data_IF_632603680606
#
_entry.id   IF_632603680606
#
_cell.length_a   1.000
_cell.length_b   1.000
_cell.length_c   1.000
_cell.angle_alpha   90.00
_cell.angle_beta   90.00
_cell.angle_gamma   90.00
#
_symmetry.space_group_name_H-M   'P 1'
#
loop_
_entity.id
_entity.type
_entity.pdbx_description
1 polymer ?
#
# COMPACT_ATOMS: atom_id res chain seq x y z
N UNK A 1 -2.28 -9.72 -66.71
CA UNK A 1 -1.95 -8.30 -65.71
C UNK A 1 -3.69 -8.84 -64.88
N UNK A 2 -3.09 -9.06 -63.32
CA UNK A 2 -3.76 -9.45 -62.24
C UNK A 2 -5.37 -8.83 -62.02
N UNK A 3 -6.38 -9.28 -61.70
CA UNK A 3 -6.60 -9.14 -59.84
C UNK A 3 -7.79 -10.31 -59.53
N UNK A 4 -7.31 -10.71 -58.28
CA UNK A 4 -8.26 -11.45 -58.19
C UNK A 4 -9.56 -10.51 -56.95
N UNK A 5 -10.62 -11.11 -56.89
CA UNK A 5 -11.30 -11.07 -55.19
C UNK A 5 -12.22 -11.77 -55.11
N UNK A 6 -12.20 -12.92 -54.55
CA UNK A 6 -13.32 -13.95 -54.40
C UNK A 6 -14.06 -13.14 -52.79
N UNK A 7 -15.24 -12.97 -52.70
CA UNK A 7 -15.98 -12.21 -51.71
C UNK A 7 -16.74 -13.78 -51.16
N UNK A 8 -16.46 -14.03 -49.55
CA UNK A 8 -16.91 -14.80 -49.02
C UNK A 8 -18.23 -13.73 -47.64
N UNK A 9 -19.32 -14.59 -48.70
CA UNK A 9 -20.65 -14.27 -47.38
C UNK A 9 -20.98 -14.92 -45.99
N UNK A 10 -21.82 -14.66 -45.69
CA UNK A 10 -22.79 -14.84 -44.43
C UNK A 10 -22.15 -16.04 -43.48
N UNK A 11 -22.68 -15.98 -42.45
CA UNK A 11 -24.25 -16.10 -41.61
C UNK A 11 -23.86 -15.71 -40.00
N UNK A 12 -24.70 -15.30 -39.61
CA UNK A 12 -25.21 -15.32 -38.35
C UNK A 12 -26.23 -16.36 -37.51
N UNK A 13 -25.60 -16.97 -36.60
CA UNK A 13 -26.71 -17.39 -35.67
C UNK A 13 -26.37 -17.93 -33.76
N UNK A 14 -27.44 -17.57 -33.09
CA UNK A 14 -27.68 -17.21 -31.85
C UNK A 14 -27.25 -18.98 -31.25
N UNK A 15 -26.95 -18.80 -30.07
CA UNK A 15 -27.54 -19.85 -29.00
C UNK A 15 -25.98 -20.23 -27.94
N UNK A 16 -26.96 -20.63 -26.50
CA UNK A 16 -25.69 -19.69 -25.70
C UNK A 16 -25.30 -21.10 -24.75
N UNK A 17 -24.33 -20.46 -23.42
CA UNK A 17 -24.18 -21.45 -22.35
C UNK A 17 -22.50 -22.17 -22.30
N UNK A 18 -21.50 -21.75 -21.69
CA UNK A 18 -20.83 -22.22 -20.99
C UNK A 18 -19.90 -23.47 -21.37
N UNK A 19 -18.60 -23.54 -22.00
CA UNK A 19 -17.62 -24.45 -21.77
C UNK A 19 -16.14 -23.61 -21.85
N UNK A 20 -15.49 -23.32 -20.80
CA UNK A 20 -14.18 -23.31 -20.68
C UNK A 20 -13.63 -21.80 -21.26
N UNK A 21 -13.08 -21.64 -20.45
CA UNK A 21 -11.80 -20.38 -20.79
C UNK A 21 -11.03 -20.84 -20.59
N UNK A 22 -10.29 -21.34 -21.92
CA UNK A 22 -8.98 -21.87 -22.80
C UNK A 22 -7.65 -20.69 -22.33
N UNK A 23 -6.84 -20.21 -20.97
CA UNK A 23 -6.39 -19.61 -20.51
C UNK A 23 -5.41 -18.87 -22.01
N UNK A 24 -6.03 -18.27 -22.04
CA UNK A 24 -5.27 -16.88 -23.05
C UNK A 24 -3.60 -16.78 -22.04
N UNK A 25 -2.92 -17.55 -22.43
CA UNK A 25 -1.73 -17.03 -22.19
C UNK A 25 -1.66 -15.94 -21.64
N UNK A 26 -0.94 -14.97 -21.27
CA UNK A 26 -0.23 -13.65 -21.17
C UNK A 26 0.54 -13.50 -22.10
N UNK A 27 -0.07 -12.79 -23.28
CA UNK A 27 1.38 -12.55 -24.63
C UNK A 27 2.61 -11.88 -23.60
N UNK A 28 3.38 -12.56 -23.48
CA UNK A 28 4.59 -11.91 -23.02
C UNK A 28 5.37 -10.23 -22.87
N UNK A 29 5.31 -9.77 -22.01
CA UNK A 29 4.98 -8.67 -21.95
C UNK A 29 6.84 -8.55 -22.82
N UNK A 30 7.33 -7.57 -23.72
CA UNK A 30 8.74 -7.10 -24.44
C UNK A 30 8.97 -6.34 -23.46
N UNK A 31 10.03 -6.88 -22.93
CA UNK A 31 10.99 -5.73 -22.68
C UNK A 31 11.99 -5.36 -22.87
N UNK A 32 12.59 -3.92 -22.71
CA UNK A 32 14.07 -3.78 -23.39
C UNK A 32 14.99 -4.03 -22.06
N UNK A 33 16.19 -4.67 -22.45
CA UNK A 33 17.14 -4.99 -21.67
C UNK A 33 18.15 -3.93 -20.68
N UNK A 34 18.78 -3.87 -20.14
CA UNK A 34 18.92 -2.44 -18.94
C UNK A 34 20.89 -2.84 -19.54
N UNK A 35 21.41 -1.70 -20.12
CA UNK A 35 22.56 -1.84 -20.68
C UNK A 35 23.53 -1.93 -19.33
N UNK A 36 23.38 -1.65 -18.27
CA UNK A 36 24.23 -1.42 -17.20
C UNK A 36 23.52 -2.84 -16.27
N UNK A 37 24.90 -4.01 -15.74
CA UNK A 37 24.53 -5.11 -15.02
C UNK A 37 24.84 -4.95 -13.70
N UNK A 38 25.03 -3.74 -13.37
CA UNK A 38 25.13 -3.29 -12.00
C UNK A 38 23.84 -2.84 -11.37
N UNK A 39 22.88 -2.32 -12.37
CA UNK A 39 21.07 -1.71 -12.04
C UNK A 39 20.94 -3.24 -11.15
N UNK A 40 19.87 -2.86 -10.05
CA UNK A 40 18.95 -3.52 -9.55
C UNK A 40 17.51 -3.29 -9.89
N UNK A 41 16.56 -4.07 -9.33
CA UNK A 41 15.05 -3.55 -9.51
C UNK A 41 14.83 -2.38 -8.59
N UNK A 42 15.24 -2.40 -7.26
CA UNK A 42 15.33 -1.03 -7.21
C UNK A 42 16.26 0.36 -7.19
N UNK A 43 17.57 0.21 -7.16
CA UNK A 43 18.03 1.09 -7.40
C UNK A 43 19.13 1.08 -8.83
N UNK A 44 19.12 2.10 -9.51
CA UNK A 44 20.07 2.27 -10.80
C UNK A 44 21.41 2.06 -10.36
N UNK A 45 22.41 1.50 -11.46
CA UNK A 45 23.79 1.44 -10.50
C UNK A 45 24.16 2.24 -9.64
N UNK A 46 24.93 1.74 -8.69
CA UNK A 46 25.52 2.45 -7.72
C UNK A 46 24.98 3.85 -7.47
N UNK A 47 23.58 3.80 -7.50
CA UNK A 47 22.76 5.07 -7.15
C UNK A 47 21.73 4.52 -5.99
N UNK A 48 22.14 3.60 -4.67
CA UNK A 48 21.19 3.07 -4.03
C UNK A 48 21.31 4.28 -2.89
N UNK A 49 19.89 4.25 -2.26
CA UNK A 49 19.49 5.20 -1.77
C UNK A 49 19.70 6.96 -2.26
N UNK A 50 19.95 7.31 -3.38
CA UNK A 50 20.08 8.38 -4.23
C UNK A 50 18.69 8.48 -5.15
N UNK A 51 18.96 7.25 -5.99
CA UNK A 51 18.40 7.07 -6.92
C UNK A 51 17.79 5.87 -7.69
N UNK A 52 16.44 5.83 -6.65
CA UNK A 52 15.30 4.37 -6.88
C UNK A 52 14.87 4.34 -8.31
N UNK A 53 15.12 3.53 -8.62
CA UNK A 53 14.49 2.71 -10.25
C UNK A 53 12.67 3.00 -10.56
N UNK A 54 12.25 4.20 -11.36
CA UNK A 54 11.28 4.45 -11.65
C UNK A 54 10.09 2.98 -11.92
N UNK A 55 8.89 3.22 -11.89
CA UNK A 55 7.82 2.46 -11.98
C UNK A 55 7.50 2.25 -13.26
N UNK A 56 7.87 3.31 -14.54
CA UNK A 56 8.49 2.88 -15.99
C UNK A 56 9.12 1.99 -16.30
N UNK A 57 10.92 2.10 -15.62
CA UNK A 57 11.54 1.01 -15.91
C UNK A 57 11.69 -0.39 -15.04
N UNK A 58 11.05 0.04 -13.91
CA UNK A 58 10.71 -1.50 -13.22
C UNK A 58 9.90 -2.49 -13.98
N UNK A 59 8.79 -2.26 -14.78
CA UNK A 59 8.06 -3.10 -15.39
C UNK A 59 8.38 -3.33 -17.22
N UNK A 60 9.69 -2.31 -17.21
CA UNK A 60 9.58 -2.14 -18.83
C UNK A 60 11.01 -2.24 -19.20
N UNK A 61 11.66 -2.34 -18.34
CA UNK A 61 13.32 -3.08 -18.57
C UNK A 61 13.53 -4.46 -17.64
N UNK A 62 14.43 -5.03 -18.46
CA UNK A 62 14.92 -6.22 -17.67
C UNK A 62 16.18 -5.84 -17.12
N UNK A 63 16.25 -6.32 -15.63
CA UNK A 63 17.98 -6.04 -15.28
C UNK A 63 18.33 -8.07 -15.18
N UNK A 64 19.96 -7.51 -14.91
CA UNK A 64 20.21 -9.07 -14.41
C UNK A 64 20.38 -9.33 -13.04
N UNK A 65 19.41 -8.89 -12.44
CA UNK A 65 18.87 -9.25 -11.00
C UNK A 65 17.75 -9.92 -11.12
N UNK A 66 16.88 -9.81 -12.20
CA UNK A 66 16.24 -10.66 -12.26
C UNK A 66 14.62 -10.35 -12.66
N UNK A 67 13.43 -11.31 -12.54
CA UNK A 67 12.01 -10.34 -12.59
C UNK A 67 12.16 -9.08 -11.60
N UNK A 68 11.48 -7.87 -11.82
CA UNK A 68 10.97 -6.98 -10.95
C UNK A 68 9.74 -6.96 -10.75
N UNK A 69 8.94 -6.06 -9.77
CA UNK A 69 7.46 -5.92 -9.36
C UNK A 69 7.79 -4.42 -8.91
N UNK A 70 6.29 -3.93 -9.00
CA UNK A 70 6.37 -2.84 -7.92
C UNK A 70 5.18 -3.16 -6.90
N UNK A 71 6.21 -2.72 -5.66
CA UNK A 71 4.70 -2.94 -4.67
C UNK A 71 3.95 -1.96 -4.47
N UNK A 72 2.58 -1.83 -3.39
CA UNK A 72 1.48 -0.77 -3.20
C UNK A 72 1.98 0.29 -3.36
N UNK A 73 3.12 1.07 -2.56
CA UNK A 73 4.01 1.84 -2.02
C UNK A 73 4.88 2.72 -3.26
N UNK A 74 4.69 2.10 -4.37
CA UNK A 74 5.01 2.52 -5.64
C UNK A 74 6.66 1.76 -6.30
N UNK A 75 7.27 1.73 -4.86
CA UNK A 75 8.74 0.85 -4.91
C UNK A 75 8.60 -0.57 -5.76
N UNK A 76 10.07 -0.27 -6.84
CA UNK A 76 10.56 -1.38 -7.80
C UNK A 76 11.49 -2.27 -6.43
N UNK A 77 11.10 -3.61 -6.48
CA UNK A 77 11.50 -4.61 -6.08
C UNK A 77 11.94 -6.12 -6.65
N UNK A 78 13.00 -6.71 -5.93
CA UNK A 78 13.13 -8.18 -6.64
C UNK A 78 11.64 -9.08 -6.46
N UNK A 79 11.58 -9.84 -7.68
CA UNK A 79 10.23 -10.60 -7.38
C UNK A 79 10.55 -11.81 -6.43
N UNK A 80 11.84 -12.49 -6.84
CA UNK A 80 12.34 -13.53 -6.42
C UNK A 80 12.52 -13.17 -4.49
N UNK A 81 12.64 -12.28 -3.68
CA UNK A 81 13.03 -11.65 -2.33
C UNK A 81 11.36 -11.55 -1.95
N UNK A 82 9.88 -11.12 -2.75
CA UNK A 82 9.02 -10.55 -2.31
C UNK A 82 7.89 -12.04 -3.14
N UNK A 83 8.70 -13.34 -3.30
CA UNK A 83 7.46 -14.37 -4.17
C UNK A 83 6.52 -15.01 -3.24
N UNK A 84 6.52 -15.14 -1.90
CA UNK A 84 6.08 -15.08 -0.98
C UNK A 84 4.69 -14.44 -0.52
N UNK A 85 4.34 -13.26 -1.23
CA UNK A 85 3.85 -12.14 -1.01
C UNK A 85 2.56 -12.28 -2.16
N UNK A 86 3.11 -12.54 -2.77
CA UNK A 86 2.41 -12.73 -4.31
C UNK A 86 1.08 -13.86 -3.98
N UNK A 87 1.72 -15.06 -3.40
CA UNK A 87 0.95 -16.07 -2.93
C UNK A 87 -0.54 -15.67 -1.93
N UNK A 88 0.04 -14.63 -1.28
CA UNK A 88 -0.96 -14.54 -0.10
C UNK A 88 -1.69 -13.26 -0.80
N UNK A 89 -1.59 -12.35 -1.78
CA UNK A 89 -2.32 -11.33 -2.62
C UNK A 89 -3.85 -11.85 -2.48
N UNK A 90 -3.89 -13.14 -3.20
CA UNK A 90 -5.50 -13.08 -2.88
C UNK A 90 -6.15 -13.21 -2.09
N UNK A 91 -5.73 -13.23 -0.58
CA UNK A 91 -6.14 -13.09 0.53
C UNK A 91 -6.49 -12.18 1.48
N UNK A 92 -5.84 -10.62 0.78
CA UNK A 92 -5.79 -9.63 1.72
C UNK A 92 -5.94 -8.38 0.31
N UNK A 93 -6.29 -8.81 -0.97
CA UNK A 93 -7.04 -8.18 -1.86
C UNK A 93 -6.28 -6.74 -2.36
N UNK A 94 -6.92 -5.64 -2.82
CA UNK A 94 -6.09 -4.70 -3.41
C UNK A 94 -4.99 -4.35 -2.31
N UNK A 95 -4.86 -4.39 -1.47
CA UNK A 95 -4.32 -3.27 -1.01
C UNK A 95 -2.61 -3.97 -0.37
N UNK A 96 -2.42 -4.98 -1.49
CA UNK A 96 -1.07 -5.51 -1.04
C UNK A 96 -0.78 -6.80 -2.37
N UNK A 97 -1.54 -5.39 -3.45
CA UNK A 97 -1.72 -5.77 -5.18
C UNK A 97 0.30 -4.94 -5.48
N UNK A 98 0.74 -6.52 -6.03
CA UNK A 98 2.05 -6.27 -6.51
C UNK A 98 2.20 -6.36 -7.72
N UNK A 99 3.00 -5.88 -8.76
CA UNK A 99 3.33 -5.58 -10.13
C UNK A 99 4.09 -6.20 -10.80
N UNK A 100 4.27 -7.71 -11.05
CA UNK A 100 5.30 -8.29 -11.73
C UNK A 100 5.24 -7.78 -12.90
N UNK A 101 6.72 -7.54 -13.59
CA UNK A 101 7.13 -6.98 -14.60
C UNK A 101 6.84 -7.95 -15.91
N UNK A 102 6.79 -9.44 -15.50
CA UNK A 102 6.40 -9.99 -16.50
C UNK A 102 5.09 -10.53 -17.05
N UNK A 103 4.35 -9.79 -16.13
CA UNK A 103 2.68 -9.74 -16.54
C UNK A 103 2.01 -8.14 -17.09
N UNK A 104 2.90 -7.03 -16.15
CA UNK A 104 2.68 -5.81 -16.39
C UNK A 104 3.67 -4.97 -17.22
N UNK A 105 2.69 -4.23 -18.34
CA UNK A 105 3.90 -2.79 -18.85
C UNK A 105 3.78 -1.27 -18.09
N UNK A 106 4.39 -0.84 -18.41
CA UNK A 106 4.09 0.53 -17.90
C UNK A 106 4.05 1.44 -18.49
N UNK A 107 2.18 2.65 -18.93
CA UNK A 107 2.07 3.20 -19.94
C UNK A 107 2.87 4.46 -20.07
N UNK A 108 3.73 4.95 -21.32
CA UNK A 108 4.85 5.74 -21.55
C UNK A 108 3.41 7.27 -21.19
N UNK A 109 4.78 8.08 -20.65
CA UNK A 109 4.19 9.84 -20.65
C UNK A 109 3.37 10.40 -21.21
N UNK A 110 2.93 9.52 -22.52
CA UNK A 110 2.32 10.25 -23.62
C UNK A 110 1.36 9.84 -23.76
N UNK A 111 0.77 8.94 -22.90
CA UNK A 111 -0.67 8.12 -22.92
C UNK A 111 -1.87 8.94 -22.43
N UNK A 112 -2.63 9.54 -22.70
CA UNK A 112 -3.47 10.64 -22.47
C UNK A 112 -4.01 9.97 -21.36
N UNK A 113 -5.20 8.59 -21.51
CA UNK A 113 -5.68 7.79 -20.08
C UNK A 113 -5.12 7.91 -18.92
N UNK A 114 -3.61 7.84 -19.20
CA UNK A 114 -2.63 8.24 -17.49
C UNK A 114 -2.51 8.93 -17.40
N UNK A 115 -2.52 10.18 -18.05
CA UNK A 115 -2.39 11.73 -18.63
C UNK A 115 -3.24 12.17 -17.56
N UNK A 116 -4.83 11.57 -17.94
CA UNK A 116 -5.68 12.35 -17.16
C UNK A 116 -6.13 11.82 -15.75
N UNK A 117 -5.77 10.20 -15.73
CA UNK A 117 -5.43 9.35 -14.41
C UNK A 117 -4.60 10.42 -13.22
N UNK A 118 -3.52 10.63 -13.84
CA UNK A 118 -2.63 11.38 -13.17
C UNK A 118 -2.88 13.02 -12.54
N UNK A 119 -3.69 13.29 -13.39
CA UNK A 119 -3.76 14.72 -13.08
C UNK A 119 -4.72 14.71 -12.17
N UNK A 120 -6.09 14.05 -11.93
CA UNK A 120 -7.03 13.58 -10.76
C UNK A 120 -6.08 13.55 -9.14
N UNK A 121 -5.39 12.36 -9.48
CA UNK A 121 -4.53 11.97 -8.15
C UNK A 121 -3.63 13.19 -7.61
N UNK A 122 -2.94 14.08 -8.26
CA UNK A 122 -2.43 14.89 -8.14
C UNK A 122 -3.45 16.05 -7.66
N UNK A 123 -4.23 16.47 -8.31
CA UNK A 123 -5.62 17.26 -7.51
C UNK A 123 -5.70 16.87 -6.06
N UNK A 124 -6.17 15.32 -5.70
CA UNK A 124 -6.88 15.26 -5.03
C UNK A 124 -5.31 14.79 -3.76
N UNK A 125 -4.55 14.79 -3.96
CA UNK A 125 -3.31 14.70 -3.82
C UNK A 125 -3.30 15.87 -2.33
N UNK A 126 -3.16 16.99 -3.42
CA UNK A 126 -3.40 18.51 -3.11
C UNK A 126 -3.72 18.73 -2.23
N UNK A 127 -5.63 18.08 -2.06
CA UNK A 127 -6.53 18.35 -1.29
C UNK A 127 -6.34 17.93 0.22
N UNK A 128 -6.07 16.71 -0.04
CA UNK A 128 -6.36 15.46 1.49
C UNK A 128 -5.10 15.48 1.59
N UNK A 129 -3.87 15.77 0.66
CA UNK A 129 -2.37 15.40 1.59
C UNK A 129 -2.35 13.72 1.37
N UNK A 130 -3.08 13.46 1.13
CA UNK A 130 -3.42 12.17 1.01
C UNK A 130 -4.29 11.46 -0.16
N UNK A 131 -4.11 9.70 -1.01
CA UNK A 131 -4.97 9.51 -1.91
C UNK A 131 -5.40 7.97 -1.08
N UNK A 132 -6.79 7.86 -0.84
CA UNK A 132 -7.02 7.14 0.43
C UNK A 132 -6.99 5.57 0.01
N UNK A 133 -6.84 5.19 -1.26
CA UNK A 133 -6.29 4.03 -1.57
C UNK A 133 -5.50 3.37 -3.02
N UNK A 134 -4.70 2.41 -2.79
CA UNK A 134 -3.87 1.90 -4.13
C UNK A 134 -4.65 2.19 -5.49
N UNK A 135 -4.57 3.31 -6.20
CA UNK A 135 -5.55 3.71 -7.32
C UNK A 135 -4.48 3.25 -8.45
N UNK A 136 -5.63 2.48 -9.45
CA UNK A 136 -4.34 2.04 -10.78
C UNK A 136 -5.63 2.36 -12.17
N UNK A 137 -4.73 2.61 -12.62
CA UNK A 137 -5.63 3.07 -14.30
C UNK A 137 -4.77 2.20 -15.44
N UNK A 138 -5.62 1.89 -16.27
CA UNK A 138 -4.72 1.31 -17.35
C UNK A 138 -4.90 2.05 -18.51
N UNK A 139 -3.94 2.26 -19.68
CA UNK A 139 -4.04 3.00 -19.95
C UNK A 139 -4.28 2.53 -21.53
N UNK A 140 -4.31 2.88 -22.78
CA UNK A 140 -4.77 2.58 -24.83
C UNK A 140 -4.54 1.10 -24.89
N UNK A 141 -2.89 1.32 -24.19
CA UNK A 141 -2.27 -0.04 -24.89
C UNK A 141 -2.71 -1.58 -24.01
N UNK A 142 -3.56 -1.21 -23.11
CA UNK A 142 -3.55 -2.49 -21.88
C UNK A 142 -2.33 -2.10 -20.72
N UNK A 143 -1.93 -1.16 -20.93
CA UNK A 143 -0.17 -0.29 -19.98
C UNK A 143 -1.44 0.12 -18.76
N UNK A 144 -0.33 -0.10 -17.69
CA UNK A 144 -0.78 -0.12 -16.31
C UNK A 144 -0.05 1.53 -15.49
N UNK A 145 -0.64 2.54 -14.58
CA UNK A 145 -0.17 3.51 -14.27
C UNK A 145 -0.79 3.71 -13.03
N UNK A 146 0.27 3.86 -11.98
CA UNK A 146 -0.03 3.69 -10.85
C UNK A 146 -0.35 5.18 -10.31
N UNK A 147 -1.55 5.21 -9.38
CA UNK A 147 -1.08 6.87 -8.26
C UNK A 147 0.42 6.91 -7.78
N UNK A 148 0.23 6.46 -6.84
CA UNK A 148 1.93 6.11 -6.14
C UNK A 148 3.30 6.26 -6.41
N UNK A 149 3.13 5.87 -8.40
CA UNK A 149 4.00 6.44 -8.70
C UNK A 149 4.34 7.64 -9.22
N UNK A 150 3.08 8.07 -9.37
CA UNK A 150 3.08 9.48 -10.36
C UNK A 150 2.67 10.73 -9.25
N UNK A 151 2.50 10.53 -7.98
CA UNK A 151 2.78 11.39 -7.03
C UNK A 151 3.98 12.82 -7.03
N UNK A 152 3.83 13.74 -6.54
CA UNK A 152 5.32 14.94 -6.74
C UNK A 152 6.35 14.10 -5.60
N UNK A 153 5.53 13.39 -4.28
CA UNK A 153 6.56 13.44 -3.13
C UNK A 153 7.15 11.58 -3.66
N UNK A 154 6.43 11.07 -4.35
CA UNK A 154 7.09 9.55 -4.48
C UNK A 154 8.16 9.30 -4.51
N UNK A 155 9.83 9.70 -5.13
CA UNK A 155 10.67 9.44 -4.96
C UNK A 155 11.31 9.40 -3.17
N UNK A 156 10.95 11.47 -2.93
CA UNK A 156 11.45 11.03 -1.28
C UNK A 156 10.47 9.98 -0.65
N UNK A 157 9.24 9.96 -0.20
CA UNK A 157 8.99 8.59 0.39
C UNK A 157 9.50 7.28 -0.02
N UNK A 158 9.96 6.27 -1.62
CA UNK A 158 10.86 5.93 -1.19
C UNK A 158 12.11 5.70 -0.64
N UNK A 159 13.04 6.62 -0.74
CA UNK A 159 14.23 6.84 -0.59
C UNK A 159 14.39 6.85 1.31
N UNK A 160 13.07 7.59 2.09
CA UNK A 160 12.82 7.76 3.18
C UNK A 160 12.90 6.14 3.63
N UNK A 161 11.55 5.70 2.93
CA UNK A 161 11.26 4.16 3.35
C UNK A 161 12.56 3.00 3.57
N UNK A 162 13.59 3.38 2.36
CA UNK A 162 14.55 2.37 2.28
C UNK A 162 15.90 2.52 3.17
N UNK A 163 16.22 4.36 3.54
CA UNK A 163 17.42 4.34 3.98
C UNK A 163 17.48 5.49 5.15
N UNK A 164 16.21 6.06 5.29
CA UNK A 164 16.53 6.69 6.81
C UNK A 164 16.75 5.63 7.80
N UNK A 165 16.65 4.51 7.79
CA UNK A 165 17.79 3.46 8.60
C UNK A 165 19.13 3.30 8.32
N UNK A 166 19.76 3.61 7.60
CA UNK A 166 21.35 3.82 7.43
C UNK A 166 21.90 4.93 7.84
N UNK A 167 21.16 6.23 8.15
CA UNK A 167 22.13 7.32 8.76
C UNK A 167 22.64 6.99 10.45
N UNK A 168 22.56 5.59 10.65
CA UNK A 168 23.08 5.76 11.98
C UNK A 168 24.37 4.81 12.49
N UNK A 169 25.05 5.87 11.53
CA UNK A 169 26.77 5.35 11.93
C UNK A 169 27.00 6.31 12.79
N UNK A 170 26.27 6.27 14.03
CA UNK A 170 26.62 7.32 14.79
C UNK A 170 25.48 7.72 16.29
N UNK A 171 24.21 6.92 15.83
CA UNK A 171 23.10 6.52 17.18
C UNK A 171 23.98 5.33 17.44
N UNK A 172 24.47 5.19 18.84
CA UNK A 172 24.16 4.37 19.89
C UNK A 172 22.42 4.10 19.80
N UNK A 173 22.21 2.46 19.68
CA UNK A 173 21.22 2.11 20.20
C UNK A 173 20.81 1.89 21.21
N UNK A 174 19.93 3.43 21.69
CA UNK A 174 19.19 3.76 22.47
C UNK A 174 17.85 3.98 22.02
N UNK A 175 17.33 2.37 21.94
CA UNK A 175 15.93 2.25 22.88
C UNK A 175 16.03 3.41 23.93
N UNK A 176 15.87 4.38 23.89
CA UNK A 176 15.65 5.44 24.88
C UNK A 176 14.11 5.21 25.21
N UNK A 177 13.89 4.21 26.55
CA UNK A 177 12.30 3.99 26.82
C UNK A 177 11.81 4.75 27.98
N UNK A 178 12.49 6.37 27.26
CA UNK A 178 12.25 7.26 28.06
C UNK A 178 10.57 8.33 27.56
N UNK A 179 10.24 8.06 26.55
CA UNK A 179 9.23 8.45 26.68
C UNK A 179 7.89 7.80 26.05
N UNK A 180 7.66 6.87 27.14
CA UNK A 180 6.55 5.71 27.20
C UNK A 180 6.24 6.40 28.89
N UNK A 181 7.31 6.80 29.26
CA UNK A 181 7.23 7.05 30.66
C UNK A 181 6.44 8.43 31.20
N UNK A 182 6.34 9.47 30.62
CA UNK A 182 5.83 10.72 30.48
C UNK A 182 4.11 10.42 29.99
N UNK A 183 4.19 9.96 29.36
CA UNK A 183 2.78 9.54 29.24
C UNK A 183 1.96 9.03 30.05
N UNK A 184 2.32 7.49 30.40
CA UNK A 184 2.25 7.03 31.76
C UNK A 184 1.85 7.35 32.87
N UNK A 185 3.00 8.56 33.39
CA UNK A 185 2.65 9.21 34.47
C UNK A 185 1.93 10.21 34.67
N UNK A 186 2.15 10.94 33.21
CA UNK A 186 0.73 12.05 33.31
C UNK A 186 -1.10 11.78 33.07
N UNK A 187 -1.15 10.10 33.05
CA UNK A 187 -2.65 9.25 32.56
C UNK A 187 -2.31 9.11 33.99
N UNK A 188 -1.59 8.38 34.98
CA UNK A 188 -1.48 7.83 35.91
C UNK A 188 -1.96 8.85 36.75
N UNK A 189 -1.38 9.83 36.76
CA UNK A 189 -1.70 11.39 37.97
C UNK A 189 -3.26 11.85 37.92
N UNK A 190 -3.54 12.11 36.51
CA UNK A 190 -4.84 12.37 36.21
C UNK A 190 -5.67 11.56 36.77
N UNK A 191 -5.84 9.96 36.23
CA UNK A 191 -6.67 9.04 37.04
C UNK A 191 -6.51 8.82 38.50
N UNK A 192 -5.46 9.15 39.34
CA UNK A 192 -5.27 9.40 40.39
C UNK A 192 -5.78 10.18 41.32
N UNK A 193 -5.87 11.80 40.85
CA UNK A 193 -6.62 12.62 40.85
C UNK A 193 -8.47 12.31 40.69
N UNK A 194 -8.76 12.19 39.58
CA UNK A 194 -10.01 12.12 39.84
C UNK A 194 -10.97 11.00 40.42
N UNK A 195 -9.95 9.78 41.33
CA UNK A 195 -10.23 8.75 41.92
C UNK A 195 -10.25 9.14 43.29
N UNK A 196 -9.32 10.04 43.51
CA UNK A 196 -9.23 10.67 45.05
C UNK A 196 -10.35 11.52 44.94
N UNK A 197 -10.59 12.52 44.22
CA UNK A 197 -11.81 13.46 44.54
C UNK A 197 -12.87 12.85 44.46
N UNK A 198 -13.16 11.52 43.84
CA UNK A 198 -14.20 10.88 44.26
C UNK A 198 -14.15 9.65 45.06
N UNK A 199 -13.01 9.43 45.66
CA UNK A 199 -12.80 8.79 47.24
C UNK A 199 -13.43 10.05 48.21
N UNK A 200 -12.85 11.30 48.04
CA UNK A 200 -13.29 12.08 49.10
C UNK A 200 -14.62 12.47 49.06
N UNK A 201 -14.74 12.84 47.61
CA UNK A 201 -16.74 12.83 47.63
C UNK A 201 -17.58 11.84 47.83
N UNK A 202 -16.93 10.32 48.10
CA UNK A 202 -17.57 9.47 48.82
C UNK A 202 -17.52 9.65 50.09
N UNK A 203 -16.67 10.34 50.61
CA UNK A 203 -16.54 10.29 52.61
C UNK A 203 -17.60 11.73 52.60
N UNK A 204 -17.27 12.47 52.00
CA UNK A 204 -18.18 13.65 52.36
C UNK A 204 -19.51 13.41 52.07
N UNK A 205 -19.88 12.48 51.12
CA UNK A 205 -21.54 11.53 51.30
C UNK A 205 -21.57 10.81 52.36
N UNK A 206 -20.89 10.37 52.70
CA UNK A 206 -21.11 9.41 53.63
C UNK A 206 -21.02 9.60 55.29
N UNK A 207 -20.91 11.21 55.27
CA UNK A 207 -20.76 12.11 56.36
C UNK A 207 -22.17 12.83 56.46
N UNK A 208 -22.99 12.57 55.09
CA UNK A 208 -24.35 13.47 54.94
C UNK A 208 -25.07 12.62 54.72
N UNK A 209 -25.90 12.74 55.44
CA UNK A 209 -27.19 11.94 54.67
C UNK A 209 -27.14 10.09 54.75
N UNK A 210 -27.47 9.40 55.61
CA UNK A 210 -28.01 8.28 55.64
C UNK A 210 -29.19 7.79 54.80
N UNK A 211 -29.47 6.35 54.90
CA UNK A 211 -30.58 5.19 54.40
C UNK A 211 -31.05 6.05 53.20
N UNK A 212 -30.77 4.32 52.49
CA UNK A 212 -31.39 3.99 51.18
C UNK A 212 -31.19 2.97 50.08
N UNK A 213 -31.18 2.17 50.50
CA UNK A 213 -31.64 0.80 49.91
C UNK A 213 -32.09 0.86 48.42
N UNK A 214 -31.27 1.02 47.56
CA UNK A 214 -31.41 0.87 45.87
C UNK A 214 -30.34 -0.19 44.84
N UNK A 215 -30.74 -1.54 45.14
CA UNK A 215 -29.82 -2.10 44.11
C UNK A 215 -30.09 -1.66 42.73
N UNK A 216 -28.94 -1.36 42.23
CA UNK A 216 -28.70 -1.45 40.75
C UNK A 216 -27.38 -2.07 39.87
N UNK A 217 -27.51 -3.41 39.46
CA UNK A 217 -26.73 -4.03 38.52
C UNK A 217 -26.39 -2.89 37.30
N UNK A 218 -25.12 -2.78 37.36
CA UNK A 218 -24.73 -2.12 35.56
C UNK A 218 -24.20 -3.55 35.45
N UNK A 219 -25.27 -3.64 33.60
CA UNK A 219 -24.82 -4.88 32.89
C UNK A 219 -23.37 -4.22 32.38
N UNK A 220 -22.50 -5.68 32.46
CA UNK A 220 -21.65 -5.86 31.40
C UNK A 220 -21.21 -4.79 30.19
N UNK A 221 -20.95 -4.00 30.31
CA UNK A 221 -20.51 -2.86 28.92
C UNK A 221 -19.80 -3.15 27.98
N UNK A 222 -20.15 -4.19 26.89
CA UNK A 222 -20.27 -4.45 25.97
C UNK A 222 -18.55 -3.75 25.08
N UNK A 223 -17.93 -2.53 25.16
CA UNK A 223 -17.59 -2.10 25.11
C UNK A 223 -15.90 -2.03 25.64
N UNK A 224 -15.95 -3.37 26.64
CA UNK A 224 -14.50 -3.89 27.37
C UNK A 224 -13.98 -4.96 26.69
N UNK A 225 -14.93 -5.73 26.20
CA UNK A 225 -14.47 -6.48 25.25
C UNK A 225 -13.45 -6.48 23.49
N UNK A 226 -14.18 -5.26 23.76
CA UNK A 226 -13.84 -4.63 22.44
C UNK A 226 -12.21 -4.53 22.50
N UNK A 227 -12.11 -3.62 23.28
CA UNK A 227 -10.64 -3.03 23.54
C UNK A 227 -9.58 -4.11 24.27
N UNK A 228 -10.43 -4.68 24.48
CA UNK A 228 -8.87 -6.58 24.62
C UNK A 228 -8.55 -6.97 23.64
N UNK A 229 -9.36 -7.15 22.67
CA UNK A 229 -9.23 -7.76 21.05
C UNK A 229 -8.67 -6.94 20.35
N UNK A 230 -8.64 -5.34 20.51
CA UNK A 230 -7.81 -4.73 19.79
C UNK A 230 -5.88 -4.52 20.27
N UNK A 231 -5.68 -5.17 21.33
CA UNK A 231 -4.24 -5.41 22.01
C UNK A 231 -3.29 -6.66 21.40
N UNK A 232 -4.45 -7.65 20.75
CA UNK A 232 -3.55 -8.58 20.54
C UNK A 232 -2.95 -8.99 18.16
N UNK A 233 -3.34 -7.78 18.47
CA UNK A 233 -2.37 -7.54 16.46
C UNK A 233 -2.16 -6.58 16.31
#
# INVERSE_FOLDING_TARGET
MSTSHSSSSSTSSTGADIVGDIGDAPMPVTKTVSSNTADSCTWYANESCKRPRTCYDCLNVQVSSGECAIMPNGMCVNLAEYSKFLTTQEEFGIYYKYYPSRKYTYCGTDDETCSACTATWNSDYKTADNIETPTYCTGLDGCLCLARCELPDWFSTVVTDQCESSNSAGHRSQTSSASRIGFALAIGIAFGVLVGLWAIKMLFRDRGTGRGRGSYVPGTSHQLLLLMLLLEY
#
